data_IF_598154075557
#
_entry.id   IF_598154075557
#
_cell.length_a   1.000
_cell.length_b   1.000
_cell.length_c   1.000
_cell.angle_alpha   90.00
_cell.angle_beta   90.00
_cell.angle_gamma   90.00
#
_symmetry.space_group_name_H-M   'P 1'
#
loop_
_entity.id
_entity.type
_entity.pdbx_description
1 polymer ?
#
# COMPACT_ATOMS: atom_id res chain seq x y z
N UNK A 1 0.09 -1.30 47.37
CA UNK A 1 -0.13 -0.25 46.62
C UNK A 1 0.91 -0.69 45.20
N UNK A 2 0.90 -1.23 44.33
CA UNK A 2 1.46 -1.82 43.00
C UNK A 2 1.72 -0.40 42.45
N UNK A 3 2.90 0.06 42.20
CA UNK A 3 3.05 1.54 41.43
C UNK A 3 2.41 1.01 39.74
N UNK A 4 1.56 1.88 39.45
CA UNK A 4 1.35 2.39 38.09
C UNK A 4 2.82 2.26 37.59
N UNK A 5 3.21 0.97 36.68
CA UNK A 5 3.75 1.16 35.36
C UNK A 5 3.73 2.21 34.63
N UNK A 6 4.53 3.31 34.78
CA UNK A 6 4.09 4.49 33.87
C UNK A 6 4.15 3.82 32.23
N UNK A 7 3.30 4.12 31.69
CA UNK A 7 2.47 3.74 30.66
C UNK A 7 3.52 4.61 29.37
N UNK A 8 4.97 3.96 28.90
CA UNK A 8 5.49 4.75 27.54
C UNK A 8 4.53 4.76 26.39
N UNK A 9 3.56 4.16 26.54
CA UNK A 9 2.70 4.40 25.48
C UNK A 9 1.94 5.81 25.16
N UNK A 10 1.80 6.19 26.60
CA UNK A 10 1.01 7.60 26.56
C UNK A 10 1.99 8.95 26.67
N UNK A 11 3.50 8.30 26.97
CA UNK A 11 4.28 9.79 26.88
C UNK A 11 4.52 10.54 25.91
N UNK A 12 4.09 9.63 24.73
CA UNK A 12 4.89 10.29 23.32
C UNK A 12 3.60 10.78 22.61
N UNK A 13 3.33 12.33 22.81
CA UNK A 13 3.07 13.18 21.20
C UNK A 13 4.42 12.91 21.04
N UNK A 14 4.60 12.09 20.22
CA UNK A 14 5.85 12.49 19.15
C UNK A 14 5.49 13.27 18.39
N UNK A 15 7.10 14.46 18.67
CA UNK A 15 7.05 15.17 18.08
C UNK A 15 7.18 15.15 16.65
N UNK A 16 7.04 15.76 15.69
CA UNK A 16 7.15 15.80 14.22
C UNK A 16 7.81 14.98 13.56
N UNK A 17 8.65 14.70 13.96
CA UNK A 17 10.31 14.38 13.33
C UNK A 17 10.44 12.72 14.05
N UNK A 18 10.12 12.61 14.59
CA UNK A 18 9.83 11.43 15.29
C UNK A 18 8.91 10.38 14.88
N UNK A 19 7.86 10.86 14.15
CA UNK A 19 6.71 10.46 13.36
C UNK A 19 7.34 10.09 11.98
N UNK A 20 8.15 11.18 11.57
CA UNK A 20 8.76 10.75 9.82
C UNK A 20 9.90 9.73 9.81
N UNK A 21 10.46 9.74 11.11
CA UNK A 21 12.03 8.73 10.82
C UNK A 21 11.22 7.43 11.63
N UNK A 22 9.99 7.16 11.62
CA UNK A 22 9.01 5.78 12.26
C UNK A 22 9.60 5.52 13.97
N UNK A 23 10.80 6.71 14.66
CA UNK A 23 11.08 5.95 16.26
C UNK A 23 10.27 6.25 16.83
N UNK A 24 9.27 6.30 16.86
CA UNK A 24 7.96 6.19 18.01
C UNK A 24 7.75 4.25 18.01
N UNK A 25 8.00 3.49 16.78
CA UNK A 25 8.02 1.91 17.37
C UNK A 25 9.48 1.68 18.20
N UNK A 26 10.08 2.35 18.19
CA UNK A 26 11.47 1.79 18.52
C UNK A 26 11.54 1.36 19.80
N UNK A 27 11.00 1.65 20.99
CA UNK A 27 10.50 0.95 22.33
C UNK A 27 9.90 -0.45 22.18
N UNK A 28 8.97 -0.37 21.21
CA UNK A 28 8.45 -1.72 21.11
C UNK A 28 9.34 -2.65 20.45
N UNK A 29 9.92 -2.47 19.51
CA UNK A 29 11.01 -3.62 18.74
C UNK A 29 12.23 -3.85 20.24
N UNK A 30 12.65 -2.76 21.14
CA UNK A 30 13.79 -2.83 22.39
C UNK A 30 13.01 -4.00 23.42
N UNK A 31 11.43 -4.23 23.65
CA UNK A 31 10.89 -5.05 24.32
C UNK A 31 10.59 -5.97 23.70
N UNK A 32 10.54 -5.99 22.61
CA UNK A 32 10.05 -7.62 21.30
C UNK A 32 12.03 -8.15 21.14
N UNK A 33 12.97 -7.15 21.47
CA UNK A 33 14.46 -8.12 21.65
C UNK A 33 14.56 -8.34 23.09
N UNK A 34 13.82 -8.19 23.51
CA UNK A 34 14.23 -9.00 25.14
C UNK A 34 13.34 -9.92 25.29
N UNK A 35 11.61 -9.96 25.15
CA UNK A 35 10.55 -10.84 25.52
C UNK A 35 10.10 -10.64 24.30
N UNK A 36 9.40 -12.21 24.24
CA UNK A 36 8.29 -12.61 23.37
C UNK A 36 6.72 -11.19 23.78
N UNK A 37 6.30 -10.57 22.76
CA UNK A 37 5.26 -9.06 22.99
C UNK A 37 3.88 -10.28 23.17
N UNK A 38 3.32 -9.61 24.23
CA UNK A 38 2.15 -10.59 24.36
C UNK A 38 1.03 -8.94 23.97
N UNK A 39 -0.16 -9.31 24.45
CA UNK A 39 -1.40 -8.24 23.64
C UNK A 39 -1.07 -6.95 24.80
N UNK A 40 -0.88 -7.16 25.74
CA UNK A 40 -1.11 -6.04 27.13
C UNK A 40 0.62 -5.40 26.40
N UNK A 41 1.35 -5.54 25.59
CA UNK A 41 2.64 -4.79 25.57
C UNK A 41 2.52 -3.76 23.81
N UNK A 42 1.07 -3.97 23.89
CA UNK A 42 1.07 -3.53 22.07
C UNK A 42 0.73 -1.96 21.90
N UNK A 43 0.53 -0.90 21.19
CA UNK A 43 -0.13 -0.01 21.17
C UNK A 43 -1.27 -0.02 21.43
N UNK A 44 -2.65 0.79 21.68
CA UNK A 44 -3.56 0.96 21.16
C UNK A 44 -4.06 1.68 19.82
N UNK A 45 -4.98 1.09 19.46
CA UNK A 45 -5.63 1.84 18.12
C UNK A 45 -5.55 3.33 18.02
N UNK A 46 -5.18 4.10 17.10
CA UNK A 46 -5.45 5.12 17.16
C UNK A 46 -7.16 5.60 16.82
N UNK A 47 -7.72 6.64 17.35
CA UNK A 47 -9.06 6.79 17.22
C UNK A 47 -9.95 7.09 15.92
N UNK A 48 -8.41 7.21 14.71
CA UNK A 48 -8.90 7.20 13.01
C UNK A 48 -9.17 5.63 12.92
N UNK A 49 -8.84 4.92 13.43
CA UNK A 49 -8.91 3.16 12.89
C UNK A 49 -9.62 2.89 14.14
N UNK A 50 -10.71 3.47 14.90
CA UNK A 50 -11.86 2.97 15.51
C UNK A 50 -13.12 2.63 14.68
N UNK A 51 -13.35 1.61 14.84
CA UNK A 51 -14.69 0.78 13.81
C UNK A 51 -15.80 1.15 13.76
N UNK A 52 -16.09 1.79 15.28
CA UNK A 52 -17.05 2.45 15.29
C UNK A 52 -17.51 4.07 14.65
N UNK A 53 -16.33 4.89 14.84
CA UNK A 53 -15.99 5.89 14.38
C UNK A 53 -16.32 5.50 12.83
N UNK A 54 -15.44 4.91 11.90
CA UNK A 54 -15.72 4.66 10.47
C UNK A 54 -16.91 4.11 10.06
N UNK A 55 -17.69 3.58 10.78
CA UNK A 55 -18.96 3.11 10.69
C UNK A 55 -20.09 3.81 10.35
N UNK A 56 -19.84 4.66 11.38
CA UNK A 56 -20.84 5.66 11.42
C UNK A 56 -20.58 7.33 10.26
N UNK A 57 -19.42 7.58 10.28
CA UNK A 57 -18.72 8.04 9.05
C UNK A 57 -19.43 7.43 7.51
N UNK A 58 -19.23 5.95 7.05
CA UNK A 58 -19.81 5.42 6.20
C UNK A 58 -21.13 5.36 6.27
N UNK A 59 -22.10 4.94 7.17
CA UNK A 59 -23.26 5.14 6.93
C UNK A 59 -23.89 6.57 6.61
N UNK A 60 -23.12 7.68 6.97
CA UNK A 60 -23.71 9.07 6.79
C UNK A 60 -23.94 9.01 5.11
N UNK A 61 -23.08 8.62 4.79
CA UNK A 61 -22.30 9.55 3.45
C UNK A 61 -23.06 7.98 2.47
N UNK A 62 -23.39 6.85 2.99
CA UNK A 62 -24.29 5.48 2.28
C UNK A 62 -25.58 5.93 2.45
N UNK A 63 -26.39 6.40 3.30
CA UNK A 63 -27.58 6.73 3.20
C UNK A 63 -28.20 8.24 2.41
N UNK A 64 -27.27 8.73 2.13
CA UNK A 64 -26.91 10.14 1.47
C UNK A 64 -27.24 10.16 0.14
N UNK A 65 -25.90 8.67 -0.32
CA UNK A 65 -25.75 8.28 -1.98
C UNK A 65 -26.64 6.85 -2.20
N UNK A 66 -27.70 6.64 -1.19
CA UNK A 66 -29.00 5.77 -1.15
C UNK A 66 -30.25 6.97 -1.75
N UNK A 67 -30.44 7.87 -0.80
CA UNK A 67 -31.47 8.56 -1.18
C UNK A 67 -31.26 9.59 -2.50
N UNK A 68 -29.94 9.87 -3.12
CA UNK A 68 -30.05 10.29 -3.85
C UNK A 68 -29.81 9.32 -5.11
N UNK A 69 -29.53 8.09 -5.06
CA UNK A 69 -29.47 7.11 -6.77
C UNK A 69 -30.31 6.29 -6.32
N UNK A 70 -30.67 6.14 -5.56
CA UNK A 70 -31.82 5.00 -4.88
C UNK A 70 -30.68 3.57 -4.78
N UNK A 71 -30.94 1.88 -4.42
CA UNK A 71 -30.62 1.11 -3.87
C UNK A 71 -29.79 0.39 -5.25
N UNK A 72 -30.12 0.51 -6.62
CA UNK A 72 -30.02 -0.03 -7.85
C UNK A 72 -28.79 0.69 -8.02
N UNK A 73 -28.38 1.88 -7.81
CA UNK A 73 -27.31 2.76 -8.26
C UNK A 73 -26.09 3.08 -7.59
N UNK A 74 -26.68 2.97 -6.36
CA UNK A 74 -25.60 3.23 -5.13
C UNK A 74 -24.25 2.49 -5.30
N UNK A 75 -22.92 3.21 -5.40
CA UNK A 75 -21.83 3.28 -6.10
C UNK A 75 -20.61 3.39 -4.55
N UNK A 76 -20.72 1.71 -4.19
CA UNK A 76 -19.34 1.51 -2.96
C UNK A 76 -18.30 2.75 -2.78
N UNK A 77 -17.70 2.10 -4.39
CA UNK A 77 -15.90 3.33 -4.54
C UNK A 77 -16.18 5.07 -4.40
N UNK A 78 -16.92 5.30 -4.67
CA UNK A 78 -17.62 6.91 -4.28
C UNK A 78 -17.76 7.16 -2.83
N UNK A 79 -18.70 6.07 -2.23
CA UNK A 79 -18.48 6.42 -0.48
C UNK A 79 -17.56 6.24 0.01
N UNK A 80 -16.43 5.35 -0.45
CA UNK A 80 -15.02 5.38 0.03
C UNK A 80 -14.52 6.78 0.13
N UNK A 81 -14.37 6.86 -1.39
CA UNK A 81 -13.64 8.23 -1.98
C UNK A 81 -14.26 9.49 -0.81
N UNK A 82 -16.01 9.73 -1.09
CA UNK A 82 -16.30 10.52 0.49
C UNK A 82 -15.66 10.53 1.77
N UNK A 83 -15.42 9.18 2.16
CA UNK A 83 -15.11 9.09 3.22
C UNK A 83 -13.73 9.22 3.76
N UNK A 84 -13.11 9.83 2.94
CA UNK A 84 -11.80 9.80 2.84
C UNK A 84 -10.89 10.66 2.14
N UNK A 85 -11.79 11.53 1.37
CA UNK A 85 -11.70 12.43 -0.21
C UNK A 85 -10.16 13.39 0.52
N UNK A 86 -10.14 13.85 1.86
CA UNK A 86 -9.52 15.40 2.30
C UNK A 86 -8.26 14.49 2.42
N UNK A 87 -7.99 12.98 2.89
CA UNK A 87 -6.78 12.41 3.42
C UNK A 87 -6.65 11.98 1.86
N UNK A 88 -6.67 11.33 1.51
CA UNK A 88 -6.51 10.55 -0.20
C UNK A 88 -5.81 12.06 -0.84
N UNK A 89 -6.66 13.10 -0.96
CA UNK A 89 -5.91 14.74 -1.70
C UNK A 89 -4.57 15.05 -0.93
N UNK A 90 -4.43 15.21 0.34
CA UNK A 90 -3.40 15.36 1.25
C UNK A 90 -1.89 14.31 1.13
N UNK A 91 -2.45 12.93 0.49
CA UNK A 91 -1.26 11.75 0.49
C UNK A 91 -0.95 12.14 -1.01
N UNK A 92 -2.07 12.18 -2.18
CA UNK A 92 -1.54 12.67 -3.72
C UNK A 92 -0.85 13.50 -3.56
N UNK A 93 -1.01 15.05 -3.43
CA UNK A 93 -0.10 15.92 -3.26
C UNK A 93 1.02 15.94 -2.76
N UNK A 94 1.15 15.02 -1.05
CA UNK A 94 2.71 15.06 -1.09
C UNK A 94 3.21 14.04 -1.88
N UNK A 95 2.49 13.33 -1.92
CA UNK A 95 3.70 11.90 -2.58
C UNK A 95 4.05 13.20 -4.54
N UNK A 96 3.07 13.82 -4.75
CA UNK A 96 3.15 14.93 -6.39
C UNK A 96 4.51 15.51 -5.78
N UNK A 97 4.46 16.35 -5.06
CA UNK A 97 6.20 17.04 -4.33
C UNK A 97 7.20 15.90 -4.29
N UNK A 98 7.03 15.04 -3.45
CA UNK A 98 7.84 13.79 -3.75
C UNK A 98 8.83 13.75 -5.01
N UNK A 99 7.93 13.30 -5.80
CA UNK A 99 8.03 12.92 -7.36
C UNK A 99 8.23 14.02 -7.92
N UNK A 100 7.84 15.22 -7.89
CA UNK A 100 8.49 16.24 -8.52
C UNK A 100 10.45 16.65 -8.05
N UNK A 101 10.20 16.36 -6.77
CA UNK A 101 11.58 16.36 -6.46
C UNK A 101 12.71 15.91 -7.05
N UNK A 102 12.37 14.23 -7.35
CA UNK A 102 12.58 13.56 -8.22
C UNK A 102 13.40 13.89 -9.67
N UNK A 103 12.15 14.21 -10.06
CA UNK A 103 12.52 14.77 -11.82
C UNK A 103 13.28 16.01 -11.34
N UNK A 104 13.28 16.84 -10.48
CA UNK A 104 14.34 17.99 -10.42
C UNK A 104 15.64 17.59 -10.18
N UNK A 105 15.99 16.23 -9.25
CA UNK A 105 17.22 15.57 -8.82
C UNK A 105 18.27 15.18 -10.03
N UNK A 106 17.23 14.89 -11.25
CA UNK A 106 17.42 14.30 -12.04
C UNK A 106 17.84 15.53 -13.49
N UNK A 107 17.40 16.29 -13.11
CA UNK A 107 17.95 17.41 -14.28
C UNK A 107 19.04 18.75 -13.44
N UNK A 108 19.46 18.57 -12.45
CA UNK A 108 20.42 18.60 -11.22
C UNK A 108 21.62 18.02 -11.61
N UNK A 109 21.71 16.46 -11.64
CA UNK A 109 22.62 16.09 -12.01
C UNK A 109 22.99 16.10 -13.85
N UNK A 110 22.16 16.36 -14.47
CA UNK A 110 22.39 16.81 -15.74
C UNK A 110 23.47 18.15 -15.73
N UNK A 111 23.08 19.12 -14.85
CA UNK A 111 23.75 20.59 -14.75
C UNK A 111 25.02 20.08 -14.45
N UNK A 112 25.28 19.19 -13.10
CA UNK A 112 26.79 18.96 -12.69
C UNK A 112 27.21 18.15 -13.67
N UNK A 113 26.77 17.56 -14.72
CA UNK A 113 27.54 16.90 -15.66
C UNK A 113 28.01 17.91 -16.35
N UNK A 114 26.89 18.74 -16.57
CA UNK A 114 28.09 19.68 -17.67
C UNK A 114 28.96 20.50 -16.95
N UNK A 115 29.15 20.87 -16.12
CA UNK A 115 30.27 20.92 -15.53
C UNK A 115 31.56 20.70 -15.60
N UNK A 116 31.55 19.39 -16.18
CA UNK A 116 33.13 18.55 -16.49
C UNK A 116 33.07 18.30 -17.70
N UNK A 117 32.13 19.29 -18.67
CA UNK A 117 32.61 19.33 -19.74
C UNK A 117 33.07 20.41 -20.55
N UNK A 118 33.04 21.26 -19.37
CA UNK A 118 34.01 22.95 -19.92
C UNK A 118 35.31 22.26 -20.33
N UNK A 119 35.88 23.21 -20.50
CA UNK A 119 37.71 23.16 -21.18
C UNK A 119 38.09 23.88 -20.13
N UNK A 120 37.63 24.95 -19.53
CA UNK A 120 38.57 25.92 -19.03
C UNK A 120 37.52 26.33 -17.67
N UNK A 121 37.24 25.89 -16.73
CA UNK A 121 36.30 26.37 -15.62
C UNK A 121 36.94 27.47 -14.94
N UNK A 122 36.26 28.58 -14.69
CA UNK A 122 36.44 29.11 -13.98
C UNK A 122 36.27 29.27 -12.23
N UNK A 123 36.57 30.19 -11.31
CA UNK A 123 36.49 29.84 -9.90
C UNK A 123 35.05 30.04 -9.50
N UNK A 124 34.28 30.50 -10.38
CA UNK A 124 32.47 30.85 -9.94
C UNK A 124 32.02 29.55 -10.54
N UNK A 125 32.47 28.85 -11.58
CA UNK A 125 31.94 27.50 -12.34
C UNK A 125 31.68 26.84 -11.22
N UNK A 126 32.94 26.51 -10.83
CA UNK A 126 33.40 25.57 -9.68
C UNK A 126 32.62 25.44 -8.50
N UNK A 127 32.08 26.76 -7.88
CA UNK A 127 31.33 27.11 -6.92
C UNK A 127 29.90 26.66 -6.93
N UNK A 128 29.14 27.20 -8.53
CA UNK A 128 28.10 26.78 -8.79
C UNK A 128 27.98 25.39 -8.72
N UNK A 129 29.24 24.38 -9.62
CA UNK A 129 28.92 23.21 -9.23
C UNK A 129 28.81 22.54 -8.10
N UNK A 130 29.75 23.02 -6.84
CA UNK A 130 29.66 22.48 -5.46
C UNK A 130 28.14 22.61 -4.77
N UNK A 131 27.83 23.72 -5.21
CA UNK A 131 26.21 24.08 -5.15
C UNK A 131 25.15 23.26 -5.40
N UNK A 132 25.41 22.90 -6.74
CA UNK A 132 24.28 22.17 -7.74
C UNK A 132 24.81 20.43 -6.87
N UNK A 133 25.82 20.21 -6.67
CA UNK A 133 26.26 19.02 -6.09
C UNK A 133 25.83 19.18 -4.39
N UNK A 134 26.11 20.06 -3.78
CA UNK A 134 25.42 19.78 -2.31
C UNK A 134 23.27 19.65 -2.45
N UNK A 135 22.96 20.40 -3.86
CA UNK A 135 21.55 20.46 -3.82
C UNK A 135 21.26 18.97 -4.28
N UNK A 136 22.01 17.74 -5.36
CA UNK A 136 21.82 16.70 -5.30
C UNK A 136 21.70 15.86 -3.89
N UNK A 137 22.83 16.33 -3.29
CA UNK A 137 22.62 15.50 -1.85
C UNK A 137 21.25 16.08 -1.05
N UNK A 138 20.87 16.66 -0.59
CA UNK A 138 19.84 16.64 -0.01
C UNK A 138 18.82 16.52 -0.62
N UNK A 139 18.62 16.52 -2.15
CA UNK A 139 17.59 15.92 -3.13
C UNK A 139 17.50 14.35 -2.69
N UNK A 140 18.62 13.61 -2.55
CA UNK A 140 19.20 12.27 -2.62
C UNK A 140 18.45 12.14 -0.97
N UNK A 141 18.62 12.65 0.29
CA UNK A 141 18.43 12.64 1.27
C UNK A 141 17.49 11.97 1.58
N UNK A 142 15.93 12.96 0.98
CA UNK A 142 14.70 13.09 0.24
C UNK A 142 13.84 11.88 0.33
N UNK A 143 14.77 10.69 -0.13
CA UNK A 143 14.31 9.52 -0.94
C UNK A 143 13.88 8.87 0.07
N UNK A 144 14.24 9.10 1.82
CA UNK A 144 13.64 8.75 2.83
C UNK A 144 11.84 8.78 2.86
N UNK A 145 11.34 9.90 2.88
CA UNK A 145 10.02 10.24 2.80
C UNK A 145 9.39 9.36 1.75
N UNK A 146 9.87 8.63 0.81
CA UNK A 146 9.48 7.62 0.04
C UNK A 146 8.66 6.47 0.59
N UNK A 147 9.47 5.80 1.91
CA UNK A 147 8.92 4.89 2.62
C UNK A 147 7.89 5.51 3.77
N UNK A 148 7.55 6.93 3.80
CA UNK A 148 6.13 7.52 4.49
C UNK A 148 5.12 7.62 2.99
N UNK A 149 5.50 7.72 2.41
CA UNK A 149 4.35 7.16 1.16
C UNK A 149 4.02 6.04 1.14
N UNK A 150 4.89 4.92 1.20
CA UNK A 150 4.51 3.72 0.93
C UNK A 150 3.32 3.18 2.65
N UNK A 151 3.61 4.04 3.58
CA UNK A 151 3.47 3.56 5.09
C UNK A 151 1.84 4.22 5.03
N UNK A 152 1.49 5.59 4.69
CA UNK A 152 0.60 6.58 3.96
C UNK A 152 -0.33 5.36 3.60
N UNK A 153 0.39 5.07 1.79
CA UNK A 153 -0.78 4.12 1.26
C UNK A 153 -1.22 2.67 2.14
N UNK A 154 -0.45 1.68 2.91
CA UNK A 154 -0.51 0.82 3.71
C UNK A 154 -1.56 1.40 4.75
N UNK A 155 -1.41 2.37 5.34
CA UNK A 155 -2.52 2.67 6.50
C UNK A 155 -3.88 3.04 5.57
N UNK A 156 -3.53 3.52 4.72
CA UNK A 156 -5.31 3.70 4.11
C UNK A 156 -5.70 2.76 3.78
N UNK A 157 -5.13 1.32 3.01
CA UNK A 157 -5.38 0.25 3.06
C UNK A 157 -6.28 -0.44 4.52
N UNK A 158 -4.95 -0.46 4.75
CA UNK A 158 -6.18 -0.80 6.53
C UNK A 158 -7.05 -0.16 6.60
N UNK A 159 -7.74 0.99 7.30
CA UNK A 159 -8.44 2.11 6.93
C UNK A 159 -9.73 1.46 6.06
N UNK A 160 -9.35 1.43 5.07
CA UNK A 160 -10.62 0.45 3.74
C UNK A 160 -10.64 -0.69 4.04
N UNK A 161 -10.14 -1.73 4.55
CA UNK A 161 -10.46 -2.96 5.21
C UNK A 161 -11.28 -2.84 6.86
N UNK A 162 -10.98 -2.21 7.68
CA UNK A 162 -11.81 -2.02 8.52
C UNK A 162 -13.06 -1.55 8.11
N UNK A 163 -13.23 -0.30 7.43
CA UNK A 163 -14.66 0.17 7.49
C UNK A 163 -15.15 -0.81 6.33
N UNK A 164 -14.76 -1.66 5.47
CA UNK A 164 -15.54 -2.61 4.72
C UNK A 164 -16.07 -3.79 5.62
N UNK A 165 -15.02 -4.31 6.34
CA UNK A 165 -15.29 -5.55 7.32
C UNK A 165 -16.55 -5.11 8.11
N UNK A 166 -16.65 -3.92 8.67
CA UNK A 166 -17.55 -3.49 9.73
C UNK A 166 -19.28 -3.60 8.91
N UNK A 167 -18.94 -2.41 7.22
CA UNK A 167 -20.12 -2.31 7.01
C UNK A 167 -21.33 -3.89 6.71
N UNK A 168 -19.63 -4.90 6.34
CA UNK A 168 -20.58 -5.85 5.74
C UNK A 168 -20.66 -7.00 7.42
N UNK A 169 -20.27 -6.58 8.06
CA UNK A 169 -20.86 -7.71 9.71
C UNK A 169 -22.12 -6.90 9.79
N UNK A 170 -22.23 -5.18 10.01
CA UNK A 170 -23.20 -4.91 10.60
C UNK A 170 -24.77 -4.85 9.22
N UNK A 171 -24.29 -5.20 7.98
CA UNK A 171 -24.96 -5.89 7.09
C UNK A 171 -25.94 -6.97 7.12
N UNK A 172 -25.30 -8.19 8.03
CA UNK A 172 -25.39 -9.17 7.64
C UNK A 172 -26.38 -9.37 8.85
N UNK A 173 -26.05 -8.91 10.40
CA UNK A 173 -26.69 -8.80 10.92
C UNK A 173 -28.45 -8.07 10.80
N UNK A 174 -28.47 -7.39 9.40
CA UNK A 174 -30.00 -6.97 9.19
C UNK A 174 -30.25 -7.66 8.17
N UNK A 175 -29.77 -8.37 7.45
CA UNK A 175 -30.61 -9.10 6.62
C UNK A 175 -31.68 -10.63 6.60
N UNK A 176 -32.42 -10.68 6.07
CA UNK A 176 -33.61 -11.98 6.23
C UNK A 176 -33.06 -13.00 6.38
N UNK A 177 -33.60 -14.01 7.31
CA UNK A 177 -33.14 -15.64 7.31
C UNK A 177 -33.31 -15.72 5.92
N UNK A 178 -34.05 -15.86 4.84
CA UNK A 178 -34.55 -16.25 3.60
C UNK A 178 -33.14 -15.73 2.53
N UNK A 179 -32.95 -14.58 2.61
CA UNK A 179 -32.13 -13.77 1.98
C UNK A 179 -30.10 -14.28 2.58
N UNK A 180 -30.20 -14.76 3.94
CA UNK A 180 -28.66 -15.56 4.02
C UNK A 180 -29.07 -16.89 3.96
N UNK A 181 -30.39 -17.78 3.77
CA UNK A 181 -30.18 -19.08 3.27
C UNK A 181 -29.75 -19.06 1.65
N UNK A 182 -30.01 -17.85 1.12
CA UNK A 182 -28.91 -17.93 -0.48
C UNK A 182 -27.59 -17.14 -0.01
N UNK A 183 -27.47 -16.78 0.58
CA UNK A 183 -25.62 -16.49 1.04
C UNK A 183 -25.34 -16.95 1.83
N UNK A 184 -24.45 -18.54 2.02
CA UNK A 184 -24.03 -18.79 3.10
C UNK A 184 -22.80 -18.51 4.15
N UNK A 185 -23.17 -18.13 5.40
CA UNK A 185 -22.33 -17.29 6.42
C UNK A 185 -20.96 -17.43 5.93
N UNK A 186 -20.37 -19.06 5.53
CA UNK A 186 -19.13 -19.16 4.82
C UNK A 186 -18.53 -18.03 3.90
N UNK A 187 -19.41 -17.99 2.72
CA UNK A 187 -19.41 -17.08 1.75
C UNK A 187 -18.97 -15.60 2.43
N UNK A 188 -19.90 -15.11 2.90
CA UNK A 188 -19.52 -13.53 3.78
C UNK A 188 -18.22 -13.56 4.17
N UNK A 189 -17.55 -14.96 5.41
CA UNK A 189 -16.42 -14.72 5.49
C UNK A 189 -15.23 -14.84 4.62
N UNK A 190 -15.35 -15.67 3.68
CA UNK A 190 -14.65 -15.46 2.45
C UNK A 190 -14.30 -14.40 1.75
N UNK A 191 -15.17 -13.54 1.41
CA UNK A 191 -16.01 -11.81 1.06
C UNK A 191 -14.85 -11.50 2.31
N UNK A 192 -15.22 -11.35 3.08
CA UNK A 192 -14.43 -10.49 4.56
C UNK A 192 -12.68 -10.73 4.18
N UNK A 193 -12.67 -12.07 5.04
CA UNK A 193 -11.69 -12.50 5.17
C UNK A 193 -10.09 -12.34 3.71
N UNK A 194 -10.91 -11.83 2.40
CA UNK A 194 -9.95 -12.20 1.24
C UNK A 194 -10.35 -11.01 0.26
N UNK A 195 -12.06 -11.09 -0.22
CA UNK A 195 -11.79 -10.09 -1.26
C UNK A 195 -11.46 -8.58 -0.73
N UNK A 196 -11.96 -8.39 1.03
CA UNK A 196 -11.53 -7.62 1.45
C UNK A 196 -10.05 -7.07 2.27
N UNK A 197 -9.19 -8.08 2.44
CA UNK A 197 -8.18 -7.78 2.53
C UNK A 197 -7.15 -7.24 1.18
N UNK A 198 -7.42 -8.13 0.10
CA UNK A 198 -6.81 -7.62 -1.17
C UNK A 198 -6.74 -6.02 -1.41
N UNK A 199 -7.76 -5.05 -0.35
CA UNK A 199 -7.79 -3.55 -0.67
C UNK A 199 -6.22 -3.29 0.41
N UNK A 200 -6.08 -4.01 1.34
CA UNK A 200 -4.89 -3.64 2.07
C UNK A 200 -3.93 -4.20 1.52
N UNK A 201 -3.53 -4.82 0.66
CA UNK A 201 -2.34 -5.48 -0.13
C UNK A 201 -2.23 -4.12 -1.36
N UNK A 202 -3.25 -4.41 -2.12
CA UNK A 202 -3.11 -3.67 -2.91
C UNK A 202 -3.26 -2.01 -2.95
N UNK A 203 -3.82 -0.98 -1.76
CA UNK A 203 -3.10 0.22 -1.58
C UNK A 203 -2.32 0.63 -1.30
N UNK A 204 -1.30 -0.08 -1.20
CA UNK A 204 0.35 0.44 -0.84
C UNK A 204 0.34 1.39 -2.23
N UNK A 205 0.14 1.04 -3.16
CA UNK A 205 0.32 2.07 -4.51
C UNK A 205 -1.13 2.85 -4.70
N UNK A 206 -1.73 2.92 -3.99
CA UNK A 206 -2.91 4.13 -4.55
C UNK A 206 -2.00 5.48 -4.31
N UNK A 207 -1.00 5.82 -3.11
CA UNK A 207 -0.37 6.88 -3.40
C UNK A 207 0.24 7.88 -4.83
N UNK A 208 0.25 6.82 -5.65
CA UNK A 208 0.78 6.77 -7.06
C UNK A 208 -0.16 6.99 -8.28
N UNK A 209 -1.75 6.81 -7.61
CA UNK A 209 -2.67 6.36 -8.60
C UNK A 209 -2.69 7.63 -9.56
N UNK A 210 -2.88 8.84 -9.00
CA UNK A 210 -2.76 9.91 -10.05
C UNK A 210 -1.53 10.61 -10.28
N UNK A 211 -0.39 10.41 -9.33
CA UNK A 211 1.07 10.85 -9.84
C UNK A 211 1.55 10.13 -11.04
N UNK A 212 1.72 8.80 -10.85
CA UNK A 212 1.60 8.33 -12.11
C UNK A 212 1.48 8.93 -13.20
N UNK A 213 0.43 9.32 -14.01
CA UNK A 213 -0.04 9.52 -15.72
C UNK A 213 0.91 10.87 -15.60
N UNK A 214 0.38 11.82 -14.13
CA UNK A 214 1.47 13.33 -14.81
C UNK A 214 2.87 13.22 -14.41
N UNK A 215 3.34 12.12 -13.98
CA UNK A 215 4.93 12.42 -14.09
C UNK A 215 5.22 11.34 -14.81
N UNK A 216 4.61 10.39 -15.56
CA UNK A 216 4.88 10.16 -16.98
C UNK A 216 4.93 10.75 -17.89
N UNK A 217 3.73 12.08 -18.26
CA UNK A 217 3.72 13.03 -19.17
C UNK A 217 5.09 14.24 -19.06
N UNK A 218 5.22 14.26 -18.02
CA UNK A 218 6.21 15.40 -17.89
C UNK A 218 7.70 14.39 -17.98
N UNK A 219 8.40 13.51 -17.66
CA UNK A 219 9.53 13.09 -18.50
C UNK A 219 8.90 12.44 -19.64
N UNK A 220 8.20 12.60 -19.85
CA UNK A 220 8.20 12.14 -21.94
C UNK A 220 8.06 13.60 -22.55
N UNK A 221 7.63 14.77 -21.56
CA UNK A 221 7.67 15.63 -22.30
C UNK A 221 8.96 16.71 -22.01
N UNK A 222 10.09 16.53 -21.16
CA UNK A 222 11.47 16.63 -20.83
C UNK A 222 12.41 15.95 -21.47
N UNK A 223 11.67 14.73 -22.03
CA UNK A 223 12.82 13.51 -22.41
C UNK A 223 12.84 14.42 -24.60
N UNK A 224 11.71 14.54 -24.57
CA UNK A 224 11.13 15.64 -25.90
C UNK A 224 12.01 16.97 -26.19
N UNK A 225 11.76 17.85 -24.81
CA UNK A 225 12.77 18.79 -24.70
C UNK A 225 14.05 18.60 -25.43
N UNK A 226 14.71 17.78 -24.50
CA UNK A 226 16.18 17.13 -24.45
C UNK A 226 17.17 16.70 -25.71
N UNK A 227 16.29 15.64 -26.66
CA UNK A 227 16.35 14.61 -27.39
C UNK A 227 15.30 14.92 -28.88
N UNK A 228 14.90 15.43 -28.65
CA UNK A 228 13.69 15.80 -29.99
C UNK A 228 12.88 14.27 -29.97
N UNK A 229 12.82 14.06 -31.49
CA UNK A 229 12.28 13.38 -32.31
C UNK A 229 12.67 11.97 -31.77
N UNK A 230 13.89 11.50 -31.56
CA UNK A 230 14.72 10.50 -31.08
C UNK A 230 14.97 9.65 -29.61
N UNK A 231 14.14 10.78 -28.50
CA UNK A 231 13.30 10.28 -28.17
C UNK A 231 11.94 9.29 -27.56
N UNK A 232 11.42 9.83 -29.04
CA UNK A 232 9.93 8.73 -28.91
C UNK A 232 10.18 7.65 -29.21
N UNK A 233 11.47 6.81 -29.88
CA UNK A 233 11.79 6.08 -29.95
C UNK A 233 11.77 4.69 -28.43
N UNK A 234 12.33 5.29 -27.86
CA UNK A 234 12.72 4.61 -26.62
C UNK A 234 11.36 4.98 -25.49
N UNK A 235 10.72 5.78 -25.65
CA UNK A 235 9.24 5.59 -25.37
C UNK A 235 7.96 4.52 -26.05
N UNK A 236 8.23 4.37 -27.55
CA UNK A 236 7.90 3.60 -28.46
C UNK A 236 8.16 2.04 -27.82
N UNK A 237 9.81 2.07 -27.02
CA UNK A 237 10.39 0.65 -27.27
C UNK A 237 9.59 0.18 -25.25
N UNK A 238 9.65 1.62 -24.63
CA UNK A 238 9.24 1.00 -23.21
C UNK A 238 7.68 0.92 -23.23
N UNK A 239 6.79 1.22 -24.28
CA UNK A 239 5.53 0.72 -24.33
C UNK A 239 4.79 -0.48 -25.02
N UNK A 240 5.72 -0.76 -25.92
CA UNK A 240 6.21 -2.60 -26.55
C UNK A 240 6.89 -3.28 -25.51
N UNK A 241 7.37 -3.07 -24.35
CA UNK A 241 7.40 -3.45 -23.74
C UNK A 241 6.10 -4.12 -22.35
N UNK A 242 5.08 -3.35 -22.31
CA UNK A 242 4.24 -3.41 -21.59
C UNK A 242 2.84 -4.88 -21.90
N UNK A 243 3.14 -4.90 -23.65
CA UNK A 243 2.06 -6.22 -23.85
C UNK A 243 3.25 -7.43 -23.45
N UNK A 244 4.21 -7.37 -23.87
CA UNK A 244 5.19 -8.36 -23.18
C UNK A 244 4.91 -8.81 -22.10
N UNK A 245 5.07 -7.95 -20.91
CA UNK A 245 4.95 -8.07 -19.80
C UNK A 245 3.73 -8.84 -18.94
N UNK A 246 2.60 -8.14 -19.69
CA UNK A 246 1.63 -9.04 -19.96
C UNK A 246 1.26 -10.42 -20.33
N UNK A 247 1.69 -10.35 -21.45
CA UNK A 247 1.86 -11.90 -22.24
C UNK A 247 2.10 -12.95 -21.11
N UNK A 248 3.61 -12.55 -20.73
CA UNK A 248 4.41 -13.58 -19.62
C UNK A 248 3.80 -13.59 -18.48
N UNK A 249 3.22 -12.40 -17.85
CA UNK A 249 2.19 -12.35 -16.88
C UNK A 249 0.84 -13.49 -16.57
N UNK A 250 0.13 -13.65 -17.88
CA UNK A 250 -0.72 -14.66 -18.29
C UNK A 250 0.05 -16.04 -18.19
N UNK A 251 0.95 -15.69 -18.79
CA UNK A 251 1.46 -17.65 -18.94
C UNK A 251 2.04 -17.85 -17.64
N UNK A 252 2.71 -17.33 -17.00
CA UNK A 252 3.48 -17.16 -15.69
C UNK A 252 1.75 -17.93 -14.66
N UNK A 253 0.74 -17.30 -14.58
CA UNK A 253 -0.38 -17.08 -13.79
C UNK A 253 -1.09 -18.97 -14.11
N UNK A 254 -1.04 -19.01 -15.46
CA UNK A 254 -1.38 -20.32 -15.99
C UNK A 254 -0.25 -21.88 -15.48
N UNK A 255 0.61 -21.60 -15.35
CA UNK A 255 1.77 -22.34 -14.94
C UNK A 255 1.72 -22.21 -13.09
N UNK A 256 1.32 -21.67 -12.87
CA UNK A 256 1.21 -21.23 -11.17
C UNK A 256 -0.18 -21.95 -10.93
N UNK A 257 -1.34 -21.82 -11.84
CA UNK A 257 -2.53 -22.31 -11.40
C UNK A 257 -2.48 -24.22 -11.44
N UNK A 258 -2.22 -24.49 -12.53
CA UNK A 258 -1.15 -26.05 -12.99
C UNK A 258 0.02 -26.89 -11.41
N UNK A 259 0.19 -25.56 -11.40
CA UNK A 259 1.24 -26.09 -9.90
C UNK A 259 0.39 -26.60 -8.32
N UNK A 260 -0.86 -25.51 -8.72
CA UNK A 260 -1.32 -25.18 -7.16
C UNK A 260 -2.22 -26.64 -7.31
N UNK A 261 -3.01 -27.03 -8.39
CA UNK A 261 -3.78 -28.08 -9.09
C UNK A 261 -2.99 -29.01 -8.11
N UNK A 262 -1.64 -29.34 -8.75
CA UNK A 262 -0.83 -30.87 -7.91
C UNK A 262 -0.40 -30.68 -6.34
N UNK A 263 -0.39 -29.26 -6.32
CA UNK A 263 -0.20 -29.08 -4.52
C UNK A 263 -1.35 -29.66 -3.93
N UNK A 264 -2.65 -29.30 -4.34
CA UNK A 264 -3.85 -29.87 -3.64
C UNK A 264 -3.84 -31.23 -3.36
N UNK A 265 -3.23 -31.71 -4.58
CA UNK A 265 -3.84 -33.45 -4.83
C UNK A 265 -3.14 -34.20 -3.98
N UNK A 266 -1.94 -33.25 -3.98
CA UNK A 266 -0.83 -34.00 -3.06
C UNK A 266 -1.05 -33.80 -1.52
N UNK A 267 -1.76 -32.62 -1.18
CA UNK A 267 -2.23 -32.20 0.25
C UNK A 267 -3.51 -33.07 0.24
N UNK A 268 -4.22 -33.57 -0.49
CA UNK A 268 -5.24 -34.32 -0.66
C UNK A 268 -4.54 -36.07 -0.31
N UNK A 269 -4.08 -36.23 -0.88
CA UNK A 269 -3.66 -37.97 -0.36
C UNK A 269 -3.07 -37.96 0.61
N UNK A 270 -2.40 -36.61 1.18
CA UNK A 270 -1.25 -36.81 2.34
C UNK A 270 -2.50 -36.91 3.21
N UNK A 271 -3.26 -36.32 3.35
CA UNK A 271 -4.33 -36.08 4.39
C UNK A 271 -5.19 -37.64 4.61
N UNK A 272 -5.60 -38.30 3.25
CA UNK A 272 -5.84 -39.97 3.43
C UNK A 272 -5.25 -40.57 4.11
N UNK A 273 -3.64 -40.56 3.60
CA UNK A 273 -2.53 -41.56 4.62
C UNK A 273 -2.73 -41.17 6.21
N UNK A 274 -2.81 -40.01 6.49
CA UNK A 274 -2.82 -39.56 8.09
C UNK A 274 -3.94 -40.56 8.35
N UNK A 275 -4.60 -40.40 7.87
CA UNK A 275 -6.39 -40.76 8.46
C UNK A 275 -6.17 -42.33 8.61
N UNK A 276 -5.40 -42.27 7.32
CA UNK A 276 -6.11 -44.03 7.27
C UNK A 276 -4.09 -45.19 7.98
N UNK A 277 -3.86 -44.13 8.44
CA UNK A 277 -2.33 -44.36 8.93
C UNK A 277 -2.44 -45.56 10.05
N UNK A 278 -3.53 -46.05 10.71
CA UNK A 278 -3.59 -46.91 11.40
C UNK A 278 -3.80 -48.18 10.64
N UNK A 279 -4.60 -48.22 9.48
CA UNK A 279 -5.02 -49.53 9.01
C UNK A 279 -3.52 -49.90 7.98
N UNK A 280 -2.86 -48.50 7.33
CA UNK A 280 -1.53 -48.93 6.27
C UNK A 280 -0.35 -49.56 7.98
N UNK A 281 -0.36 -48.59 9.03
CA UNK A 281 0.51 -49.92 9.67
C UNK A 281 0.02 -51.32 9.97
N UNK A 282 -0.91 -51.48 10.55
CA UNK A 282 -1.59 -52.78 10.94
C UNK A 282 -1.08 -53.87 9.63
N UNK A 283 -1.61 -53.22 8.27
CA UNK A 283 -2.03 -54.20 7.11
C UNK A 283 -0.17 -54.52 6.55
N UNK A 284 1.14 -53.89 6.94
CA UNK A 284 2.79 -53.28 6.63
C UNK A 284 3.34 -54.30 7.65
N UNK A 285 2.74 -54.32 8.78
CA UNK A 285 3.69 -54.94 10.50
C UNK A 285 3.17 -56.20 10.47
N UNK A 286 1.63 -56.65 10.13
CA UNK A 286 1.54 -58.24 9.75
C UNK A 286 2.21 -58.52 8.10
#
# INVERSE_FOLDING_TARGET
MAGMKKDHRKVFKYNILCRLFFCWIDPLLCVGCRQSLTQPDLYPHPHECDSSYLHNKFNEYWSEELSTRGSANTRLWWIILKCFWWRSLLIQTLTLILIAVFIAQSEILGLVTDYFSLEAPTADDTSTAYLYASLLILMSASMVFLNLVFYAGRKFGGLVRILLTNAIYYKVLKLSQMTLSHVTMGHVINIASNDVHRFDESMIFFPFFLVFPIHLCVVVYLLYLKIQWSSMVLVGVVLASIPILIVTSIIYSSFRFKAAAVTDNRIKVMNEIISGIRVIKIYRIW
#
